data_IF_389627837093
#
_entry.id   IF_389627837093
#
_cell.length_a   1.000
_cell.length_b   1.000
_cell.length_c   1.000
_cell.angle_alpha   90.00
_cell.angle_beta   90.00
_cell.angle_gamma   90.00
#
_symmetry.space_group_name_H-M   'P 1'
#
loop_
_entity.id
_entity.type
_entity.pdbx_description
1 polymer ?
#
# COMPACT_ATOMS: atom_id res chain seq x y z
N UNK A 1 -49.09 -4.89 -41.27
CA UNK A 1 -49.30 -4.66 -40.16
C UNK A 1 -48.50 -3.29 -40.03
N UNK A 2 -48.87 -2.78 -39.05
CA UNK A 2 -48.16 -1.28 -39.38
C UNK A 2 -47.26 -1.27 -38.17
N UNK A 3 -45.71 -1.39 -38.59
CA UNK A 3 -44.19 -1.77 -37.41
C UNK A 3 -44.61 -0.30 -36.31
N UNK A 4 -44.78 0.41 -36.87
CA UNK A 4 -44.61 1.76 -35.87
C UNK A 4 -46.01 2.64 -35.97
N UNK A 5 -46.04 3.38 -35.14
CA UNK A 5 -45.43 3.35 -33.52
C UNK A 5 -45.08 2.31 -33.05
N UNK A 6 -44.22 2.01 -32.15
CA UNK A 6 -44.40 0.90 -31.12
C UNK A 6 -43.78 1.66 -29.55
N UNK A 7 -44.63 0.87 -28.92
CA UNK A 7 -44.12 0.98 -27.07
C UNK A 7 -43.42 0.04 -26.23
N UNK A 8 -42.23 0.70 -26.26
CA UNK A 8 -41.50 -0.06 -25.66
C UNK A 8 -40.90 0.48 -23.95
N UNK A 9 -40.53 -0.24 -23.11
CA UNK A 9 -40.88 0.24 -21.75
C UNK A 9 -39.35 -0.71 -21.07
N UNK A 10 -39.35 0.05 -20.01
CA UNK A 10 -37.87 0.18 -19.02
C UNK A 10 -38.42 0.20 -17.49
N UNK A 11 -37.96 -0.97 -16.95
CA UNK A 11 -38.33 -1.62 -15.59
C UNK A 11 -38.92 -2.67 -15.32
N UNK A 12 -39.95 -2.97 -14.65
CA UNK A 12 -41.06 -4.53 -14.09
C UNK A 12 -41.99 -4.36 -14.40
N UNK A 13 -42.67 -5.06 -14.64
CA UNK A 13 -44.34 -5.35 -15.29
C UNK A 13 -44.96 -4.04 -13.79
N UNK A 14 -44.64 -4.11 -12.54
CA UNK A 14 -45.17 -3.51 -11.77
C UNK A 14 -45.15 -1.67 -11.82
N UNK A 15 -43.98 -1.61 -11.63
CA UNK A 15 -43.08 -0.25 -12.15
C UNK A 15 -42.17 0.13 -13.38
N UNK A 16 -42.76 0.39 -14.46
CA UNK A 16 -42.03 0.94 -15.55
C UNK A 16 -42.41 2.48 -15.79
N UNK A 17 -41.36 2.88 -17.09
CA UNK A 17 -41.63 3.87 -17.75
C UNK A 17 -41.81 3.37 -19.21
N UNK A 18 -42.25 3.66 -19.79
CA UNK A 18 -42.70 3.64 -21.21
C UNK A 18 -42.47 4.88 -22.46
N UNK A 19 -41.64 4.58 -23.45
CA UNK A 19 -41.79 5.25 -24.44
C UNK A 19 -41.66 4.40 -25.87
N UNK A 20 -42.40 5.82 -27.10
CA UNK A 20 -43.11 5.36 -28.18
C UNK A 20 -42.01 5.39 -29.56
N UNK A 21 -40.98 4.40 -30.02
CA UNK A 21 -40.22 4.89 -31.37
C UNK A 21 -41.67 4.71 -32.19
N UNK A 22 -40.80 6.05 -33.15
CA UNK A 22 -41.95 6.46 -34.08
C UNK A 22 -40.99 5.72 -35.57
N UNK A 23 -40.32 5.13 -35.53
CA UNK A 23 -39.30 4.55 -36.92
C UNK A 23 -38.56 3.24 -36.17
N UNK A 24 -37.89 2.61 -37.07
CA UNK A 24 -37.21 1.69 -36.82
C UNK A 24 -35.58 1.91 -36.56
N UNK A 25 -34.82 3.03 -36.51
CA UNK A 25 -33.87 3.66 -35.98
C UNK A 25 -34.30 3.99 -34.20
N UNK A 26 -35.13 4.52 -34.12
CA UNK A 26 -35.84 4.73 -32.82
C UNK A 26 -36.04 3.73 -32.22
N UNK A 27 -36.26 3.06 -32.38
CA UNK A 27 -36.49 1.36 -31.45
C UNK A 27 -35.06 0.79 -31.33
N UNK A 28 -34.35 1.21 -32.60
CA UNK A 28 -33.18 0.28 -32.04
C UNK A 28 -32.28 1.22 -31.22
N UNK A 29 -32.44 2.58 -30.95
CA UNK A 29 -31.87 3.20 -29.87
C UNK A 29 -32.34 3.37 -28.54
N UNK A 30 -33.71 3.09 -28.03
CA UNK A 30 -34.50 2.93 -27.53
C UNK A 30 -34.19 1.19 -26.77
N UNK A 31 -34.03 0.23 -27.70
CA UNK A 31 -33.38 -1.16 -27.49
C UNK A 31 -31.83 -1.21 -26.74
N UNK A 32 -31.26 -0.42 -27.26
CA UNK A 32 -29.78 0.01 -26.48
C UNK A 32 -29.68 0.47 -25.01
N UNK A 33 -30.90 1.36 -25.24
CA UNK A 33 -30.78 2.10 -23.57
C UNK A 33 -31.73 1.37 -22.73
N UNK A 34 -31.98 -0.02 -23.05
CA UNK A 34 -32.56 -1.15 -22.60
C UNK A 34 -33.71 -1.53 -22.51
N UNK A 35 -34.72 -0.41 -23.20
CA UNK A 35 -36.14 -0.49 -23.48
C UNK A 35 -36.67 -1.81 -24.26
N UNK A 36 -37.75 -2.82 -23.93
CA UNK A 36 -38.29 -4.00 -24.07
C UNK A 36 -39.29 -3.33 -24.21
N UNK A 37 -40.27 -5.04 -25.36
CA UNK A 37 -41.46 -4.72 -25.03
C UNK A 37 -42.02 -5.59 -23.57
N UNK A 38 -43.31 -4.91 -23.43
CA UNK A 38 -43.94 -5.32 -22.43
C UNK A 38 -43.81 -6.77 -22.18
N UNK A 39 -44.09 -7.20 -22.65
CA UNK A 39 -43.80 -9.07 -22.02
C UNK A 39 -42.82 -9.63 -22.13
N UNK A 40 -41.51 -8.43 -22.27
CA UNK A 40 -40.05 -9.01 -22.08
C UNK A 40 -39.56 -7.97 -20.63
N UNK A 41 -40.73 -7.20 -19.85
CA UNK A 41 -40.46 -7.00 -18.62
C UNK A 41 -40.08 -7.88 -17.31
N UNK A 42 -39.24 -7.85 -16.77
CA UNK A 42 -39.10 -8.76 -15.48
C UNK A 42 -39.97 -8.71 -14.74
N UNK A 43 -41.12 -9.84 -14.16
CA UNK A 43 -41.84 -9.85 -13.30
C UNK A 43 -40.75 -9.24 -12.21
N UNK A 44 -42.18 -8.74 -10.87
CA UNK A 44 -41.08 -8.43 -9.97
C UNK A 44 -41.88 -9.60 -9.26
N UNK A 45 -40.47 -10.75 -9.43
CA UNK A 45 -40.16 -12.03 -8.33
C UNK A 45 -39.56 -11.60 -7.36
N UNK A 46 -40.33 -11.50 -5.99
CA UNK A 46 -39.91 -11.65 -4.67
C UNK A 46 -38.64 -12.10 -4.88
N UNK A 47 -37.17 -11.21 -4.59
CA UNK A 47 -36.32 -11.53 -4.39
C UNK A 47 -35.81 -12.48 -3.23
N UNK A 48 -36.41 -13.69 -3.22
CA UNK A 48 -36.00 -14.56 -2.06
C UNK A 48 -35.06 -16.00 -3.15
N UNK A 49 -35.35 -16.00 -4.22
CA UNK A 49 -34.11 -16.99 -5.50
C UNK A 49 -33.91 -16.11 -6.54
N UNK A 50 -32.63 -15.41 -6.23
CA UNK A 50 -31.38 -14.84 -6.78
C UNK A 50 -30.52 -15.92 -7.74
N UNK A 51 -31.39 -16.58 -9.00
CA UNK A 51 -30.97 -17.54 -9.92
C UNK A 51 -30.01 -16.88 -10.58
N UNK A 52 -28.16 -16.99 -10.10
CA UNK A 52 -26.79 -16.58 -10.73
C UNK A 52 -26.95 -17.86 -11.60
N UNK A 53 -26.96 -17.70 -12.88
CA UNK A 53 -26.43 -18.46 -14.14
C UNK A 53 -25.23 -18.66 -14.44
N UNK A 54 -24.83 -19.93 -14.26
CA UNK A 54 -23.80 -20.56 -14.54
C UNK A 54 -23.45 -20.65 -16.06
N UNK A 55 -22.42 -19.90 -16.17
CA UNK A 55 -22.07 -19.30 -18.13
C UNK A 55 -21.46 -20.60 -18.13
N UNK A 56 -21.49 -21.82 -17.60
CA UNK A 56 -20.68 -22.50 -18.50
C UNK A 56 -21.79 -24.21 -18.36
N UNK A 57 -22.82 -23.69 -17.45
CA UNK A 57 -23.16 -25.35 -17.77
C UNK A 57 -24.97 -24.86 -18.42
N UNK A 58 -25.59 -23.69 -18.20
CA UNK A 58 -27.15 -23.16 -18.77
C UNK A 58 -28.24 -24.02 -17.48
N UNK A 59 -27.43 -24.53 -16.69
CA UNK A 59 -28.40 -24.99 -15.68
C UNK A 59 -28.44 -23.77 -14.49
N UNK A 60 -29.96 -23.47 -13.38
CA UNK A 60 -30.19 -22.76 -12.73
C UNK A 60 -29.38 -23.75 -11.23
N UNK A 61 -28.09 -22.48 -10.60
CA UNK A 61 -27.88 -23.18 -9.71
C UNK A 61 -28.14 -22.58 -8.82
N UNK A 62 -28.82 -23.28 -7.75
CA UNK A 62 -29.44 -22.73 -6.60
C UNK A 62 -28.97 -22.60 -5.24
N UNK A 63 -28.62 -21.23 -4.83
CA UNK A 63 -28.29 -20.74 -3.63
C UNK A 63 -28.93 -21.34 -2.31
N UNK A 64 -28.19 -23.08 -1.56
CA UNK A 64 -28.64 -22.96 -0.85
C UNK A 64 -28.54 -21.75 0.53
N UNK A 65 -29.87 -22.24 1.28
CA UNK A 65 -29.54 -21.34 2.45
C UNK A 65 -28.41 -20.89 3.44
N UNK A 66 -27.53 -22.36 3.47
CA UNK A 66 -26.70 -22.30 3.91
C UNK A 66 -25.50 -21.67 3.37
N UNK A 67 -25.04 -21.68 2.22
CA UNK A 67 -24.21 -20.79 1.28
C UNK A 67 -24.46 -18.80 1.49
N UNK A 68 -25.40 -18.87 2.04
CA UNK A 68 -26.20 -17.47 2.28
C UNK A 68 -25.61 -17.11 3.23
N UNK A 69 -25.83 -18.12 4.34
CA UNK A 69 -25.36 -18.11 6.05
C UNK A 69 -24.17 -17.91 6.50
N UNK A 70 -23.14 -18.59 4.76
CA UNK A 70 -22.09 -18.58 5.01
C UNK A 70 -21.32 -17.26 4.47
N UNK A 71 -21.94 -16.86 3.57
CA UNK A 71 -21.41 -15.48 2.96
C UNK A 71 -21.58 -14.22 3.87
N UNK A 72 -22.50 -14.48 4.99
CA UNK A 72 -22.72 -13.58 5.91
C UNK A 72 -22.10 -13.84 6.98
N UNK A 73 -21.53 -14.91 7.32
CA UNK A 73 -20.40 -14.96 8.35
C UNK A 73 -18.83 -14.62 7.84
N UNK A 74 -18.32 -15.06 6.44
CA UNK A 74 -17.55 -14.48 6.18
C UNK A 74 -17.59 -12.82 6.12
N UNK A 75 -18.41 -12.27 5.81
CA UNK A 75 -18.61 -10.72 5.37
C UNK A 75 -18.24 -10.06 6.65
N UNK A 76 -18.91 -10.84 8.15
CA UNK A 76 -18.82 -10.11 9.09
C UNK A 76 -17.11 -10.49 9.76
N UNK A 77 -16.93 -11.78 9.43
CA UNK A 77 -15.68 -11.62 9.94
C UNK A 77 -14.36 -10.59 8.90
N UNK A 78 -14.77 -10.44 7.64
CA UNK A 78 -13.50 -9.79 6.78
C UNK A 78 -13.68 -8.11 7.28
N UNK A 79 -15.72 -8.04 8.03
CA UNK A 79 -15.27 -6.36 8.25
C UNK A 79 -14.35 -6.21 9.54
N UNK A 80 -14.78 -7.44 10.66
CA UNK A 80 -13.81 -7.48 12.07
C UNK A 80 -12.63 -7.35 11.62
N UNK A 81 -11.69 -8.40 10.27
CA UNK A 81 -10.60 -8.31 10.26
C UNK A 81 -9.94 -6.59 9.70
N UNK A 82 -10.97 -6.08 8.73
CA UNK A 82 -10.88 -5.03 8.17
C UNK A 82 -10.64 -3.77 9.42
N UNK A 83 -11.69 -3.62 10.43
CA UNK A 83 -11.33 -2.63 11.20
C UNK A 83 -10.23 -3.16 12.18
N UNK A 84 -9.79 -4.30 12.68
CA UNK A 84 -8.68 -4.30 13.05
C UNK A 84 -7.46 -3.79 12.49
N UNK A 85 -7.52 -4.81 11.39
CA UNK A 85 -6.01 -3.59 10.45
C UNK A 85 -6.25 -1.97 10.12
N UNK A 86 -7.42 -1.34 10.13
CA UNK A 86 -7.35 -0.25 10.47
C UNK A 86 -6.98 0.59 11.18
N UNK A 87 -6.86 -0.27 12.31
CA UNK A 87 -6.80 0.12 13.69
C UNK A 87 -5.18 0.66 13.65
N UNK A 88 -4.70 -0.78 13.71
CA UNK A 88 -3.31 -1.25 13.46
C UNK A 88 -2.37 0.04 12.61
N UNK A 89 -3.20 -0.11 11.42
CA UNK A 89 -2.50 1.27 10.59
C UNK A 89 -2.68 2.31 11.09
N UNK A 90 -3.67 2.48 12.12
CA UNK A 90 -3.63 3.95 12.71
C UNK A 90 -2.52 4.25 13.81
N UNK A 91 -2.28 2.78 14.71
CA UNK A 91 -1.55 2.84 15.40
C UNK A 91 -0.40 3.33 15.11
N UNK A 92 0.27 2.75 13.77
CA UNK A 92 1.73 2.65 13.72
C UNK A 92 1.86 4.16 12.62
N UNK A 93 0.88 5.12 12.00
CA UNK A 93 1.13 5.96 11.71
C UNK A 93 1.24 6.77 12.99
N UNK A 94 0.92 6.48 13.62
CA UNK A 94 0.89 7.62 14.99
C UNK A 94 2.54 7.21 15.47
N UNK A 95 2.69 6.17 15.55
CA UNK A 95 4.10 5.75 16.00
C UNK A 95 5.31 6.57 15.27
N UNK A 96 4.64 6.21 13.74
CA UNK A 96 5.98 7.00 12.77
C UNK A 96 5.78 8.72 12.82
N UNK A 97 4.24 9.03 12.84
CA UNK A 97 4.89 10.33 13.40
C UNK A 97 5.41 11.28 14.51
N UNK A 98 5.49 9.88 16.05
CA UNK A 98 5.76 10.17 16.67
C UNK A 98 7.91 10.34 16.58
N UNK A 99 8.11 9.31 15.65
CA UNK A 99 9.34 9.17 15.34
C UNK A 99 9.86 9.67 14.34
N UNK A 100 9.27 10.42 13.40
CA UNK A 100 9.60 11.96 12.53
C UNK A 100 9.67 13.07 13.65
N UNK A 101 8.65 13.31 14.67
CA UNK A 101 9.26 14.49 15.19
C UNK A 101 10.69 14.40 16.26
N UNK A 102 11.01 13.03 16.57
CA UNK A 102 12.32 12.66 17.27
C UNK A 102 13.22 12.63 16.56
N UNK A 103 13.23 12.71 15.33
CA UNK A 103 14.02 12.73 13.75
C UNK A 103 14.52 14.31 13.62
N UNK A 104 13.13 15.02 13.63
CA UNK A 104 13.06 16.75 13.32
C UNK A 104 13.73 17.03 14.95
N UNK A 105 13.78 17.11 15.79
CA UNK A 105 14.37 17.23 16.67
C UNK A 105 15.56 16.85 17.66
N UNK A 106 16.16 15.76 16.78
CA UNK A 106 17.47 15.53 16.90
C UNK A 106 18.12 16.28 16.69
N UNK A 107 18.85 17.18 17.06
CA UNK A 107 19.89 17.84 17.70
C UNK A 107 21.11 17.03 17.46
N UNK A 108 21.90 16.59 16.32
CA UNK A 108 22.43 15.52 16.57
C UNK A 108 23.75 16.26 17.68
N UNK A 109 23.93 15.47 18.54
CA UNK A 109 25.60 15.98 19.59
C UNK A 109 26.82 16.12 18.26
N UNK A 110 27.02 17.47 18.85
CA UNK A 110 28.27 17.98 17.69
C UNK A 110 29.00 16.41 17.39
N UNK A 111 28.97 16.44 16.28
CA UNK A 111 30.05 15.34 15.96
C UNK A 111 31.59 15.61 16.29
N UNK A 112 32.47 15.49 16.94
CA UNK A 112 33.69 16.04 16.71
C UNK A 112 33.87 14.97 15.38
N UNK A 113 33.32 15.87 14.28
CA UNK A 113 34.26 15.59 13.44
C UNK A 113 35.14 15.56 13.46
N UNK A 114 36.28 14.68 13.19
CA UNK A 114 37.25 14.99 13.05
C UNK A 114 37.72 16.29 12.30
N UNK A 115 37.52 17.23 12.73
CA UNK A 115 38.99 18.50 12.82
C UNK A 115 39.94 16.99 13.19
N UNK A 116 40.64 17.01 12.20
CA UNK A 116 41.82 17.15 11.55
C UNK A 116 42.34 18.65 12.07
N UNK A 117 42.36 18.51 13.26
CA UNK A 117 43.07 19.84 13.51
C UNK A 117 44.17 18.45 13.23
N UNK A 118 45.15 19.02 11.87
CA UNK A 118 46.59 18.48 11.46
C UNK A 118 47.33 18.51 12.55
N UNK A 119 47.22 17.78 13.72
CA UNK A 119 47.84 17.66 15.09
C UNK A 119 49.45 17.69 14.47
N UNK A 120 50.25 18.84 14.60
CA UNK A 120 51.60 18.80 13.93
C UNK A 120 51.99 17.58 15.14
N UNK A 121 52.19 16.73 14.98
CA UNK A 121 53.00 15.44 15.10
C UNK A 121 54.28 15.82 15.76
N UNK A 122 55.28 16.90 15.03
CA UNK A 122 56.44 17.24 14.63
C UNK A 122 56.65 17.75 16.26
N UNK A 123 55.67 18.85 16.81
CA UNK A 123 55.76 19.71 18.16
C UNK A 123 55.47 18.49 18.97
N UNK A 124 55.46 17.23 18.81
CA UNK A 124 55.66 16.40 20.03
C UNK A 124 56.37 15.49 20.54
N UNK A 125 56.50 15.27 21.91
CA UNK A 125 57.65 14.19 22.02
C UNK A 125 57.35 12.42 21.59
N UNK A 126 58.42 12.20 21.85
CA UNK A 126 58.29 10.66 21.49
C UNK A 126 57.05 9.61 22.40
N UNK A 127 56.81 10.49 23.43
CA UNK A 127 56.32 9.62 24.42
C UNK A 127 54.89 10.21 24.48
N UNK A 128 54.70 11.37 23.89
CA UNK A 128 53.30 11.72 23.34
C UNK A 128 52.62 11.30 22.67
N UNK A 129 53.24 10.71 21.63
CA UNK A 129 53.14 10.11 20.08
C UNK A 129 52.72 8.62 20.52
N UNK A 130 53.53 8.18 21.42
CA UNK A 130 53.19 6.79 21.99
C UNK A 130 51.74 6.38 22.49
N UNK A 131 52.05 7.26 23.44
CA UNK A 131 50.59 7.39 23.51
C UNK A 131 49.38 7.31 22.94
N UNK A 132 49.62 8.38 21.84
CA UNK A 132 48.74 8.49 20.95
C UNK A 132 48.39 7.43 19.99
N UNK A 133 49.76 6.83 19.75
CA UNK A 133 49.44 5.59 18.39
C UNK A 133 48.76 4.14 19.88
N UNK A 134 48.77 4.21 21.08
CA UNK A 134 48.26 3.44 22.26
C UNK A 134 46.48 3.26 22.00
N UNK A 135 46.74 5.05 22.26
CA UNK A 135 45.19 5.36 22.17
C UNK A 135 44.42 4.84 20.41
N UNK A 136 44.40 4.97 19.48
CA UNK A 136 44.21 4.81 18.15
C UNK A 136 44.46 2.74 18.30
N UNK A 137 44.85 2.39 19.28
CA UNK A 137 45.43 0.32 18.69
C UNK A 137 46.43 0.33 17.71
N UNK A 138 47.18 1.27 17.53
CA UNK A 138 48.53 1.48 16.17
C UNK A 138 49.83 0.71 16.72
N UNK A 139 50.29 -0.34 16.95
CA UNK A 139 51.74 -0.73 16.63
C UNK A 139 52.76 -0.26 16.55
N UNK A 140 53.40 -0.30 17.51
CA UNK A 140 55.09 0.28 17.04
C UNK A 140 55.80 -0.40 18.20
N UNK A 141 57.49 -0.05 17.29
CA UNK A 141 58.15 -0.63 18.49
C UNK A 141 58.61 -0.10 19.13
N UNK A 142 59.39 -0.19 19.95
CA UNK A 142 60.28 0.57 21.31
C UNK A 142 61.33 1.08 20.93
N UNK A 143 61.85 0.84 19.58
CA UNK A 143 63.18 1.99 18.82
C UNK A 143 62.38 2.65 18.07
N UNK A 144 61.72 2.13 17.82
CA UNK A 144 61.18 3.31 16.75
C UNK A 144 61.17 4.96 17.29
N UNK A 145 61.92 5.50 15.95
CA UNK A 145 62.48 6.89 16.02
C UNK A 145 60.90 7.60 16.10
N UNK A 146 60.87 9.71 16.32
CA UNK A 146 60.26 10.24 16.31
C UNK A 146 59.72 10.56 14.80
N UNK A 147 60.05 10.32 13.50
CA UNK A 147 59.77 10.75 12.58
C UNK A 147 58.84 9.09 12.27
N UNK A 148 59.24 7.95 12.47
CA UNK A 148 58.18 6.68 12.43
C UNK A 148 56.92 6.72 13.21
N UNK A 149 57.18 6.83 14.34
CA UNK A 149 55.88 7.34 14.97
C UNK A 149 54.58 8.26 14.20
N UNK A 150 55.06 9.74 13.66
CA UNK A 150 54.75 10.51 13.29
C UNK A 150 53.63 9.50 11.64
N UNK A 151 54.82 9.05 11.05
CA UNK A 151 54.39 8.25 9.99
C UNK A 151 53.50 7.28 10.17
N UNK A 152 53.20 6.37 11.39
CA UNK A 152 52.14 5.67 11.93
C UNK A 152 50.83 6.40 12.05
N UNK A 153 50.49 7.68 12.18
CA UNK A 153 49.86 8.50 13.55
C UNK A 153 48.70 8.97 12.11
N UNK A 154 49.97 9.61 10.92
CA UNK A 154 49.30 9.96 9.41
C UNK A 154 49.06 8.99 8.54
N UNK A 155 48.86 7.68 8.61
CA UNK A 155 48.53 6.35 7.66
C UNK A 155 46.84 6.70 8.02
N UNK A 156 46.24 6.75 6.80
CA UNK A 156 44.95 6.15 6.62
C UNK A 156 44.92 5.04 7.56
N UNK A 157 44.13 4.82 8.50
CA UNK A 157 43.72 3.53 9.06
C UNK A 157 42.44 2.52 8.30
N UNK A 158 43.43 1.44 7.83
CA UNK A 158 42.63 0.68 7.24
C UNK A 158 41.60 -0.39 8.31
N UNK A 159 40.33 -0.22 8.17
CA UNK A 159 39.57 -0.57 9.03
C UNK A 159 39.05 -1.80 8.07
N UNK A 160 39.75 -3.17 8.69
CA UNK A 160 39.11 -3.72 8.07
C UNK A 160 38.18 -4.71 8.28
N UNK A 161 37.15 -4.52 7.56
CA UNK A 161 35.92 -5.23 7.33
C UNK A 161 35.66 -6.77 7.66
#
# INVERSE_FOLDING_TARGET
>A
MREFPKMLYLGTTQAHQHEVAQNQDHEAELRELGFVDFAELADEVNQTEDYIKDMRTGKPKTVLQGDYDQVLAERDQFKAENDDLKAQLHQEREANQQLQQIIDSYQPEPTIQAQTVATDYKDLTSDQLRVMLDEKKIKYLARDNKDTLIDLLTQPTKTEE
#
